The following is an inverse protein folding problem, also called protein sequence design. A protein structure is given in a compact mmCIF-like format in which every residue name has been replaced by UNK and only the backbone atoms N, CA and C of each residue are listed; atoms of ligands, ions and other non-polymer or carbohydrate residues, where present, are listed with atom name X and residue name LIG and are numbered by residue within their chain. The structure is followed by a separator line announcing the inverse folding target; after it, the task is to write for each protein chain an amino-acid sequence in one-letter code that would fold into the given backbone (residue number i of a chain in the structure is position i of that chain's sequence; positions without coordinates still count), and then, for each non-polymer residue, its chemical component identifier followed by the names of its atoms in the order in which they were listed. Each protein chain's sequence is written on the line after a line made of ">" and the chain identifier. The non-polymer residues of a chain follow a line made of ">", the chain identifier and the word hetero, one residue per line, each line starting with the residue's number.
data_IF_688468774046
#
_entry.id   IF_688468774046
#
_cell.length_a   1.000
_cell.length_b   1.000
_cell.length_c   1.000
_cell.angle_alpha   90.00
_cell.angle_beta   90.00
_cell.angle_gamma   90.00
#
_symmetry.space_group_name_H-M   'P 1'
#
loop_
_entity.id
_entity.type
_entity.pdbx_description
1 polymer ?
#
# COMPACT_ATOMS: atom_id res chain seq x y z
N UNK A 1 12.23 -15.52 22.68
CA UNK A 1 11.35 -16.23 21.56
C UNK A 1 10.64 -14.85 20.69
N UNK A 2 10.83 -15.11 19.76
CA UNK A 2 10.41 -13.98 19.01
C UNK A 2 8.85 -14.41 18.56
N UNK A 3 8.14 -13.59 18.87
CA UNK A 3 6.14 -14.14 18.30
C UNK A 3 6.97 -13.42 17.34
N UNK A 4 6.43 -14.39 15.86
CA UNK A 4 6.17 -14.12 14.77
C UNK A 4 4.34 -13.49 14.41
N UNK A 5 4.46 -12.21 15.02
CA UNK A 5 3.87 -12.12 14.90
C UNK A 5 2.62 -11.82 13.56
N UNK A 6 3.07 -12.85 12.45
CA UNK A 6 2.83 -13.24 10.90
C UNK A 6 2.56 -14.24 10.97
N UNK A 7 1.21 -14.94 10.33
CA UNK A 7 1.11 -15.92 9.09
C UNK A 7 0.00 -15.20 8.57
N UNK A 8 -0.86 -15.34 8.89
CA UNK A 8 -2.89 -14.99 8.37
C UNK A 8 -3.04 -13.36 8.47
N UNK A 9 -2.54 -12.64 7.67
CA UNK A 9 -3.16 -11.38 7.51
C UNK A 9 -3.61 -10.89 6.26
N UNK A 10 -4.70 -10.30 6.10
CA UNK A 10 -4.66 -9.84 4.48
C UNK A 10 -3.71 -8.84 3.33
N UNK A 11 -3.41 -8.92 2.58
CA UNK A 11 -2.93 -8.47 1.57
C UNK A 11 -3.62 -7.54 0.51
N UNK A 12 -3.16 -6.63 0.23
CA UNK A 12 -4.38 -6.13 -0.84
C UNK A 12 -3.48 -5.01 -1.57
N UNK A 13 -3.99 -4.77 -2.67
CA UNK A 13 -2.73 -4.32 -3.89
C UNK A 13 -3.80 -3.04 -4.01
N UNK A 14 -2.70 -1.46 -3.86
CA UNK A 14 -3.38 -0.50 -3.80
C UNK A 14 -2.47 0.31 -5.11
N UNK A 15 -3.30 0.91 -6.15
CA UNK A 15 -2.94 1.20 -7.43
C UNK A 15 -3.69 2.92 -7.26
N UNK A 16 -4.46 3.25 -6.04
CA UNK A 16 -5.01 4.73 -6.20
C UNK A 16 -6.31 4.48 -7.15
N UNK A 17 -6.89 3.74 -8.05
CA UNK A 17 -8.10 3.25 -8.39
C UNK A 17 -9.44 3.41 -7.38
N UNK A 18 -10.19 3.31 -8.24
CA UNK A 18 -11.81 3.15 -7.14
C UNK A 18 -12.02 2.24 -6.60
N UNK A 19 -11.28 1.32 -7.49
CA UNK A 19 -11.74 -0.20 -7.38
C UNK A 19 -10.83 -0.66 -6.40
N UNK A 20 -9.28 0.07 -6.24
CA UNK A 20 -8.60 -0.80 -5.21
C UNK A 20 -8.58 -0.01 -3.78
N UNK A 21 -9.48 0.95 -3.97
CA UNK A 21 -9.60 1.58 -2.15
C UNK A 21 -10.69 1.03 -2.03
N UNK A 22 -12.08 0.55 -2.69
CA UNK A 22 -12.95 0.01 -2.27
C UNK A 22 -12.66 -1.84 -1.76
N UNK A 23 -11.18 -2.18 -2.68
CA UNK A 23 -10.63 -3.91 -1.79
C UNK A 23 -9.99 -3.36 -0.46
N UNK A 24 -9.51 -2.29 -0.42
CA UNK A 24 -8.57 -1.57 0.98
C UNK A 24 -9.77 -1.23 1.93
N UNK A 25 -10.90 -0.58 1.62
CA UNK A 25 -12.04 -0.36 2.84
C UNK A 25 -12.77 -1.88 2.98
N UNK A 26 -12.80 -2.70 2.06
CA UNK A 26 -13.34 -4.04 2.70
C UNK A 26 -11.99 -4.73 3.53
N UNK A 27 -11.04 -4.80 3.03
CA UNK A 27 -9.80 -5.54 3.88
C UNK A 27 -9.50 -5.02 5.28
N UNK A 28 -9.90 -3.37 5.57
CA UNK A 28 -9.43 -3.14 6.82
C UNK A 28 -11.14 -3.59 7.60
N UNK A 29 -12.08 -3.45 6.81
CA UNK A 29 -13.56 -3.87 7.91
C UNK A 29 -13.64 -5.37 8.59
N UNK A 30 -13.29 -6.13 7.03
CA UNK A 30 -12.56 -7.85 7.46
C UNK A 30 -11.83 -7.77 8.67
N UNK A 31 -10.75 -7.14 8.51
CA UNK A 31 -9.67 -6.98 9.56
C UNK A 31 -9.88 -6.49 10.81
N UNK A 32 -10.58 -5.80 11.18
CA UNK A 32 -11.29 -5.12 12.14
C UNK A 32 -12.38 -5.82 12.98
N UNK A 33 -13.21 -6.89 11.92
CA UNK A 33 -14.07 -8.18 12.63
C UNK A 33 -13.02 -9.27 13.22
N UNK A 34 -11.76 -9.79 12.77
CA UNK A 34 -11.05 -10.30 13.15
C UNK A 34 -9.96 -10.65 13.92
N UNK A 35 -9.35 -9.33 14.24
CA UNK A 35 -8.12 -8.97 14.95
C UNK A 35 -7.10 -9.39 13.91
N UNK A 36 -7.21 -9.19 12.41
CA UNK A 36 -6.02 -9.30 12.10
C UNK A 36 -5.26 -7.56 11.53
N UNK A 37 -4.08 -8.32 10.38
CA UNK A 37 -3.23 -7.08 10.15
C UNK A 37 -3.39 -7.19 8.63
N UNK A 38 -3.59 -5.79 7.81
CA UNK A 38 -3.54 -5.44 7.00
C UNK A 38 -2.19 -5.04 6.30
N UNK A 39 -2.01 -5.33 5.13
CA UNK A 39 -0.56 -5.34 4.52
C UNK A 39 -1.08 -4.72 3.22
N UNK A 40 -0.72 -3.26 2.58
CA UNK A 40 -0.89 -2.60 1.51
C UNK A 40 -0.01 -3.06 0.39
N UNK A 41 -0.16 -2.90 -0.26
CA UNK A 41 1.19 -3.16 -1.55
C UNK A 41 0.70 -2.46 -2.33
N UNK A 42 1.74 -1.53 -3.08
CA UNK A 42 1.65 -1.21 -4.73
C UNK A 42 3.18 -1.74 -5.28
N UNK A 43 2.93 -1.83 -6.56
CA UNK A 43 4.01 -2.52 -7.04
C UNK A 43 3.91 -1.09 -8.43
N UNK A 44 5.42 -0.67 -8.48
CA UNK A 44 5.74 0.64 -9.00
C UNK A 44 6.91 0.40 -10.30
N UNK A 45 7.15 1.56 -11.03
CA UNK A 45 7.97 1.32 -11.77
C UNK A 45 8.61 2.84 -12.32
N UNK A 46 9.54 2.50 -12.96
CA UNK A 46 10.05 3.86 -13.90
C UNK A 46 9.22 4.07 -14.53
N UNK A 47 8.26 5.22 -15.19
CA UNK A 47 7.70 5.34 -16.21
C UNK A 47 8.77 5.27 -17.61
N UNK A 48 8.23 3.52 -18.60
CA UNK A 48 8.37 3.69 -20.06
C UNK A 48 8.59 5.40 -21.05
N UNK A 49 8.27 6.27 -20.77
CA UNK A 49 8.10 7.30 -21.48
C UNK A 49 9.57 8.70 -20.96
N UNK A 50 10.11 8.03 -20.20
CA UNK A 50 11.42 8.60 -19.55
C UNK A 50 12.44 7.84 -20.59
N UNK A 51 12.09 6.66 -21.18
CA UNK A 51 13.18 6.39 -22.26
C UNK A 51 14.36 6.15 -21.77
N UNK A 52 15.54 6.26 -22.68
CA UNK A 52 17.31 6.53 -22.22
C UNK A 52 17.49 7.61 -20.91
N UNK A 53 16.61 8.57 -21.04
CA UNK A 53 16.99 9.59 -19.65
C UNK A 53 16.68 8.48 -18.48
N UNK A 54 15.76 7.74 -18.62
CA UNK A 54 16.13 7.08 -17.33
C UNK A 54 16.54 6.26 -16.43
N UNK A 55 18.10 6.13 -17.41
CA UNK A 55 19.24 5.83 -16.82
C UNK A 55 19.41 6.91 -15.88
N UNK A 56 19.72 8.23 -15.68
CA UNK A 56 20.15 9.14 -15.26
C UNK A 56 19.48 9.69 -13.85
N UNK A 57 17.93 9.67 -14.13
CA UNK A 57 16.93 9.95 -13.33
C UNK A 57 17.46 9.09 -11.75
N UNK A 58 17.43 9.76 -10.39
CA UNK A 58 17.58 9.45 -9.88
C UNK A 58 16.59 8.32 -8.96
N UNK A 59 16.43 7.10 -9.57
CA UNK A 59 15.19 5.89 -9.18
C UNK A 59 14.91 5.96 -7.73
N UNK A 60 15.68 6.35 -6.80
CA UNK A 60 15.11 6.13 -5.05
C UNK A 60 14.33 7.37 -5.00
N UNK A 61 14.54 8.58 -5.73
CA UNK A 61 12.98 9.66 -5.53
C UNK A 61 12.00 9.39 -5.66
N UNK A 62 12.31 8.71 -7.32
CA UNK A 62 10.64 7.87 -7.53
C UNK A 62 10.24 6.86 -7.12
N UNK A 63 11.11 6.39 -6.37
CA UNK A 63 10.39 4.72 -5.26
C UNK A 63 9.61 5.82 -4.35
N UNK A 64 10.60 6.48 -3.93
CA UNK A 64 9.95 7.61 -2.37
C UNK A 64 9.04 8.06 -2.71
N UNK A 65 8.44 9.24 -3.94
CA UNK A 65 7.39 9.34 -4.48
C UNK A 65 5.87 8.55 -4.60
N UNK A 66 6.27 6.92 -5.17
CA UNK A 66 5.39 6.49 -5.74
C UNK A 66 4.91 5.70 -3.62
N UNK A 67 5.46 5.31 -2.96
CA UNK A 67 5.76 5.52 -1.44
C UNK A 67 4.86 6.20 -0.83
N UNK A 68 4.68 7.48 -0.84
CA UNK A 68 3.96 8.33 -0.33
C UNK A 68 2.73 8.72 -1.00
N UNK A 69 2.83 8.45 -2.64
CA UNK A 69 1.46 8.19 -3.28
C UNK A 69 1.02 6.89 -2.21
N UNK A 70 1.58 5.54 -1.79
CA UNK A 70 0.75 4.81 -1.79
C UNK A 70 0.15 5.02 0.17
N UNK A 71 1.16 5.75 0.56
CA UNK A 71 1.25 6.04 1.99
C UNK A 71 0.14 7.02 2.46
N UNK A 72 -0.27 8.23 1.74
CA UNK A 72 -1.96 8.79 1.38
C UNK A 72 -2.56 8.24 1.53
N UNK A 73 -3.05 7.33 0.32
CA UNK A 73 -3.93 6.57 -0.17
C UNK A 73 -4.25 5.93 1.17
N UNK A 74 -3.33 5.30 1.63
CA UNK A 74 -3.92 4.50 2.74
C UNK A 74 -4.28 4.99 4.22
N UNK A 75 -3.57 6.17 4.42
CA UNK A 75 -4.32 6.92 5.77
C UNK A 75 -5.10 7.61 5.31
N UNK A 76 -5.71 7.98 4.34
CA UNK A 76 -6.71 8.57 3.79
C UNK A 76 -8.10 7.51 4.05
N UNK A 77 -7.83 6.12 3.55
CA UNK A 77 -9.03 5.56 3.82
C UNK A 77 -8.81 4.85 4.91
N UNK A 78 -7.69 4.55 5.39
CA UNK A 78 -7.88 4.18 6.95
C UNK A 78 -7.98 4.78 8.77
N UNK A 79 -8.25 6.10 8.35
CA UNK A 79 -8.72 6.82 8.79
C UNK A 79 -10.14 6.87 9.12
N UNK A 80 -10.60 5.79 9.12
CA UNK A 80 -12.07 5.20 9.31
C UNK A 80 -11.58 4.23 10.08
N UNK A 81 -10.74 3.53 10.29
CA UNK A 81 -10.14 2.03 10.96
C UNK A 81 -9.61 2.41 12.03
N UNK A 82 -9.21 3.02 12.51
CA UNK A 82 -8.09 3.63 14.30
C UNK A 82 -7.92 2.06 14.76
N UNK A 83 -8.72 1.41 14.77
CA UNK A 83 -7.97 -0.23 15.21
C UNK A 83 -7.44 -1.08 14.49
N UNK A 84 -7.36 -0.40 13.43
CA UNK A 84 -6.61 -2.04 12.10
C UNK A 84 -5.54 -1.59 11.79
N UNK A 85 -3.91 -2.00 12.22
CA UNK A 85 -2.79 -1.91 12.26
C UNK A 85 -1.81 -2.66 10.85
#
# INVERSE_FOLDING_TARGET
>A
MSNRKQEHGIVVGVDGSASSNKALEWALEYAAALDLTVTAVQAWQIPLAYGTGAMVLPGQELAEEARRGLEKTVDEIAAAWPQVH
#
